data_IF_729822819739
#
_entry.id   IF_729822819739
#
_cell.length_a   1.000
_cell.length_b   1.000
_cell.length_c   1.000
_cell.angle_alpha   90.00
_cell.angle_beta   90.00
_cell.angle_gamma   90.00
#
_symmetry.space_group_name_H-M   'P 1'
#
loop_
_entity.id
_entity.type
_entity.pdbx_description
1 polymer ?
#
# COMPACT_ATOMS: atom_id res chain seq x y z
N UNK A 1 -17.32 -10.47 -17.79
CA UNK A 1 -16.92 -12.23 -18.02
C UNK A 1 -17.29 -12.82 -16.89
N UNK A 2 -17.95 -13.99 -17.25
CA UNK A 2 -18.04 -14.99 -16.09
C UNK A 2 -16.43 -15.95 -16.11
N UNK A 3 -16.07 -15.20 -15.04
CA UNK A 3 -14.12 -16.58 -14.87
C UNK A 3 -14.73 -17.35 -13.44
N UNK A 4 -14.46 -18.43 -13.47
CA UNK A 4 -14.15 -19.62 -12.73
C UNK A 4 -12.89 -19.96 -12.07
N UNK A 5 -13.32 -19.77 -11.17
CA UNK A 5 -11.59 -19.85 -9.88
C UNK A 5 -11.28 -21.45 -10.01
N UNK A 6 -11.93 -22.23 -9.29
CA UNK A 6 -11.87 -23.33 -9.60
C UNK A 6 -12.61 -24.57 -10.16
N UNK A 7 -12.37 -24.99 -11.28
CA UNK A 7 -12.89 -25.38 -12.60
C UNK A 7 -12.96 -26.91 -12.22
N UNK A 8 -11.89 -27.38 -11.22
CA UNK A 8 -11.44 -28.85 -11.00
C UNK A 8 -12.61 -29.44 -10.36
N UNK A 9 -13.21 -28.53 -9.62
CA UNK A 9 -14.67 -28.72 -8.55
C UNK A 9 -15.34 -29.46 -9.32
N UNK A 10 -15.65 -29.63 -10.18
CA UNK A 10 -16.71 -30.51 -11.58
C UNK A 10 -16.51 -31.80 -11.45
N UNK A 11 -15.26 -32.62 -11.01
CA UNK A 11 -14.74 -33.46 -10.46
C UNK A 11 -15.60 -34.01 -9.46
N UNK A 12 -16.08 -33.27 -8.54
CA UNK A 12 -16.48 -33.59 -7.30
C UNK A 12 -18.63 -34.12 -7.50
N UNK A 13 -18.55 -33.49 -9.03
CA UNK A 13 -20.16 -34.60 -9.48
C UNK A 13 -20.48 -36.00 -9.25
N UNK A 14 -19.66 -36.82 -9.45
CA UNK A 14 -20.05 -38.11 -9.44
C UNK A 14 -19.83 -38.36 -7.69
N UNK A 15 -19.53 -37.69 -6.80
CA UNK A 15 -18.97 -38.45 -5.51
C UNK A 15 -20.41 -38.73 -5.18
N UNK A 16 -21.71 -38.26 -4.82
CA UNK A 16 -22.38 -38.84 -4.30
C UNK A 16 -22.84 -40.37 -5.04
N UNK A 17 -22.94 -40.39 -6.02
CA UNK A 17 -22.66 -41.88 -6.91
C UNK A 17 -21.91 -42.75 -6.34
N UNK A 18 -20.64 -42.08 -6.12
CA UNK A 18 -19.63 -43.34 -6.03
C UNK A 18 -19.37 -43.51 -4.28
N UNK A 19 -19.48 -42.60 -4.00
CA UNK A 19 -20.51 -43.19 -2.29
C UNK A 19 -21.47 -43.82 -1.78
N UNK A 20 -22.47 -43.74 -2.31
CA UNK A 20 -23.40 -44.80 -3.02
C UNK A 20 -22.78 -46.50 -2.99
N UNK A 21 -22.32 -46.61 -3.88
CA UNK A 21 -21.07 -47.55 -4.48
C UNK A 21 -21.05 -48.69 -3.73
N UNK A 22 -20.21 -47.51 -2.44
CA UNK A 22 -18.51 -48.19 -1.66
C UNK A 22 -19.58 -48.45 -0.20
N UNK A 23 -20.33 -47.32 -0.05
CA UNK A 23 -20.46 -47.57 1.17
C UNK A 23 -22.16 -49.06 1.56
N UNK A 24 -22.18 -49.35 2.41
CA UNK A 24 -23.21 -51.01 2.12
C UNK A 24 -24.41 -49.73 2.69
N UNK A 25 -25.64 -50.43 2.26
CA UNK A 25 -26.92 -49.49 2.52
C UNK A 25 -27.32 -50.00 4.15
N UNK A 26 -27.08 -48.86 4.98
CA UNK A 26 -27.49 -48.51 6.13
C UNK A 26 -28.65 -49.70 6.61
N UNK A 27 -28.63 -50.44 7.63
CA UNK A 27 -29.55 -51.47 8.54
C UNK A 27 -30.59 -50.82 8.95
N UNK A 28 -32.28 -50.81 8.07
CA UNK A 28 -33.17 -50.20 8.55
C UNK A 28 -33.66 -51.14 10.00
N UNK A 29 -32.58 -50.25 10.84
CA UNK A 29 -33.43 -50.78 12.37
C UNK A 29 -34.56 -50.40 12.83
N UNK A 30 -35.58 -50.98 12.00
CA UNK A 30 -36.91 -50.84 12.49
C UNK A 30 -37.02 -51.56 13.57
N UNK A 31 -37.30 -50.78 14.64
CA UNK A 31 -37.86 -51.62 16.05
C UNK A 31 -39.07 -52.04 15.62
N UNK A 32 -39.15 -53.33 15.21
CA UNK A 32 -40.36 -54.03 15.10
C UNK A 32 -41.19 -54.70 16.72
N UNK A 33 -42.00 -53.69 17.13
CA UNK A 33 -42.91 -53.85 18.01
C UNK A 33 -43.05 -54.84 17.95
N UNK A 34 -42.97 -56.24 18.70
CA UNK A 34 -43.95 -57.98 18.49
C UNK A 34 -44.96 -57.12 19.04
N UNK A 35 -46.13 -56.94 18.68
CA UNK A 35 -47.95 -57.00 19.02
C UNK A 35 -48.62 -58.35 19.48
N UNK A 36 -48.47 -58.97 20.05
CA UNK A 36 -49.55 -60.36 19.90
C UNK A 36 -50.54 -60.19 19.89
N UNK A 37 -51.16 -58.91 19.84
CA UNK A 37 -52.57 -58.62 19.66
C UNK A 37 -52.77 -57.91 18.21
N UNK A 38 -51.60 -58.27 17.39
CA UNK A 38 -51.74 -57.49 16.12
C UNK A 38 -53.14 -57.87 14.83
N UNK A 39 -53.68 -59.07 15.23
CA UNK A 39 -54.73 -59.28 14.51
C UNK A 39 -56.32 -58.54 14.56
N UNK A 40 -56.12 -58.03 16.01
CA UNK A 40 -57.53 -57.44 16.70
C UNK A 40 -58.02 -56.29 16.43
N UNK A 41 -56.40 -55.15 15.44
CA UNK A 41 -56.82 -54.26 15.67
C UNK A 41 -56.63 -54.28 14.11
N UNK A 42 -58.11 -53.40 13.61
CA UNK A 42 -57.93 -52.67 12.13
C UNK A 42 -57.21 -51.38 12.64
N UNK A 43 -55.71 -51.59 12.26
CA UNK A 43 -55.14 -50.30 11.85
C UNK A 43 -55.41 -49.92 10.81
N UNK A 44 -56.01 -49.08 10.70
CA UNK A 44 -56.57 -47.98 9.39
C UNK A 44 -55.31 -47.46 8.72
N UNK A 45 -54.97 -48.19 7.59
CA UNK A 45 -53.44 -47.60 6.73
C UNK A 45 -53.45 -45.98 6.95
N UNK A 46 -53.39 -45.51 8.04
CA UNK A 46 -52.85 -44.13 7.68
C UNK A 46 -52.10 -43.67 6.23
N UNK A 47 -52.74 -43.27 4.91
CA UNK A 47 -52.02 -43.68 3.52
C UNK A 47 -50.91 -42.37 4.02
N UNK A 48 -49.92 -42.59 4.96
CA UNK A 48 -48.81 -41.44 4.33
C UNK A 48 -48.61 -41.40 3.36
N UNK A 49 -49.00 -39.75 2.73
CA UNK A 49 -48.76 -39.60 1.57
C UNK A 49 -47.21 -39.88 1.29
N UNK A 50 -46.83 -40.94 -0.03
CA UNK A 50 -45.71 -40.93 0.16
C UNK A 50 -45.24 -40.33 -0.75
N UNK A 51 -44.16 -39.41 -0.33
CA UNK A 51 -43.44 -38.20 -1.38
C UNK A 51 -42.69 -38.95 -2.30
N UNK A 52 -43.02 -39.62 -3.62
CA UNK A 52 -42.31 -40.33 -4.27
C UNK A 52 -41.09 -40.03 -4.34
N UNK A 53 -40.38 -41.09 -3.88
CA UNK A 53 -39.25 -41.38 -3.75
C UNK A 53 -37.65 -40.62 -5.11
N UNK A 54 -38.09 -40.20 -5.92
CA UNK A 54 -37.41 -40.01 -7.23
C UNK A 54 -37.81 -38.29 -6.73
N UNK A 55 -39.04 -37.86 -6.48
CA UNK A 55 -38.86 -36.17 -6.28
C UNK A 55 -37.68 -36.29 -4.48
N UNK A 56 -37.96 -36.98 -3.47
CA UNK A 56 -36.90 -36.42 -2.98
C UNK A 56 -35.20 -36.88 -3.36
N UNK A 57 -34.81 -37.69 -4.33
CA UNK A 57 -33.71 -38.22 -4.81
C UNK A 57 -33.45 -36.96 -5.50
N UNK A 58 -34.37 -35.97 -6.65
CA UNK A 58 -33.85 -34.94 -7.33
C UNK A 58 -33.51 -34.05 -6.95
N UNK A 59 -34.59 -33.78 -5.45
CA UNK A 59 -34.19 -32.61 -4.90
C UNK A 59 -32.74 -32.32 -4.30
N UNK A 60 -32.01 -33.69 -3.87
CA UNK A 60 -30.77 -34.50 -3.12
C UNK A 60 -29.77 -33.52 -4.24
N UNK A 61 -29.74 -34.53 -5.71
CA UNK A 61 -29.07 -34.12 -6.85
C UNK A 61 -29.29 -32.61 -7.16
N UNK A 62 -30.29 -31.59 -6.93
CA UNK A 62 -30.01 -30.49 -7.23
C UNK A 62 -29.41 -29.41 -6.26
N UNK A 63 -29.58 -30.08 -4.70
CA UNK A 63 -28.46 -28.98 -4.23
C UNK A 63 -27.19 -29.65 -4.04
N UNK A 64 -27.11 -30.85 -4.35
CA UNK A 64 -25.67 -31.23 -4.63
C UNK A 64 -25.20 -30.49 -5.92
N UNK A 65 -25.73 -30.43 -7.10
CA UNK A 65 -25.41 -29.30 -8.08
C UNK A 65 -25.23 -28.21 -7.94
N UNK A 66 -26.00 -27.69 -6.91
CA UNK A 66 -25.61 -26.20 -6.44
C UNK A 66 -24.67 -25.87 -5.89
N UNK A 67 -24.37 -27.20 -4.64
CA UNK A 67 -22.98 -26.94 -4.06
C UNK A 67 -21.80 -27.03 -4.12
N UNK A 68 -21.96 -27.35 -5.29
CA UNK A 68 -20.78 -28.21 -6.33
C UNK A 68 -20.39 -26.31 -7.38
N UNK A 69 -21.40 -25.83 -7.61
CA UNK A 69 -21.57 -24.68 -8.57
C UNK A 69 -21.16 -23.44 -7.31
N UNK A 70 -21.41 -23.73 -6.55
CA UNK A 70 -21.19 -22.89 -5.39
C UNK A 70 -19.34 -22.81 -5.31
N UNK A 71 -19.16 -24.04 -4.83
CA UNK A 71 -17.79 -24.28 -5.18
C UNK A 71 -16.78 -24.04 -5.99
N UNK A 72 -17.04 -24.27 -7.27
CA UNK A 72 -16.43 -23.61 -8.41
C UNK A 72 -16.11 -21.70 -8.23
N UNK A 73 -17.06 -21.05 -7.83
CA UNK A 73 -16.54 -19.94 -7.28
C UNK A 73 -16.73 -18.82 -8.39
N UNK A 74 -17.96 -19.10 -9.17
CA UNK A 74 -18.40 -18.22 -10.78
C UNK A 74 -18.44 -16.63 -10.00
N UNK A 75 -17.45 -16.14 -10.84
CA UNK A 75 -16.74 -14.20 -10.94
C UNK A 75 -17.06 -13.88 -11.59
N UNK A 76 -18.36 -12.51 -12.04
CA UNK A 76 -18.20 -11.40 -12.20
C UNK A 76 -16.93 -10.50 -12.62
N UNK A 77 -16.26 -11.00 -13.45
CA UNK A 77 -15.13 -9.86 -14.25
C UNK A 77 -15.52 -8.73 -14.88
N UNK A 78 -15.56 -7.56 -13.89
CA UNK A 78 -15.79 -6.46 -14.69
C UNK A 78 -14.71 -5.53 -15.64
N UNK A 79 -15.08 -4.49 -16.04
CA UNK A 79 -13.84 -3.71 -17.15
C UNK A 79 -12.62 -3.88 -16.41
N UNK A 80 -11.66 -3.56 -16.69
CA UNK A 80 -10.53 -3.29 -16.06
C UNK A 80 -10.29 -1.60 -15.79
N UNK A 81 -10.29 -1.62 -14.98
CA UNK A 81 -9.96 -0.16 -14.39
C UNK A 81 -8.62 -0.02 -14.81
N UNK A 82 -7.93 1.35 -14.96
CA UNK A 82 -6.71 1.55 -15.13
C UNK A 82 -6.73 2.56 -13.70
N UNK A 83 -6.09 1.28 -12.35
CA UNK A 83 -5.68 2.62 -11.24
C UNK A 83 -4.16 2.64 -11.14
N UNK A 84 -4.24 3.87 -11.72
CA UNK A 84 -2.22 4.69 -11.51
C UNK A 84 -2.03 4.21 -10.51
N UNK A 85 -1.00 2.97 -10.53
CA UNK A 85 -0.31 1.95 -9.42
C UNK A 85 0.94 3.15 -9.58
N UNK A 86 1.58 3.29 -8.50
CA UNK A 86 2.90 3.77 -8.46
C UNK A 86 3.31 4.71 -9.61
N UNK A 87 2.56 6.01 -8.95
CA UNK A 87 3.59 6.82 -9.17
C UNK A 87 5.31 6.82 -8.64
N UNK A 88 5.91 7.82 -8.45
CA UNK A 88 7.22 7.87 -8.50
C UNK A 88 7.27 8.01 -7.12
N UNK A 89 8.52 7.09 -6.17
CA UNK A 89 8.68 7.24 -4.80
C UNK A 89 9.85 8.34 -4.71
N UNK A 90 9.48 9.25 -3.64
CA UNK A 90 10.06 10.97 -3.24
C UNK A 90 10.37 10.31 -1.72
N UNK A 91 11.44 10.53 -1.46
CA UNK A 91 12.05 10.79 -0.15
C UNK A 91 12.41 12.09 0.10
N UNK A 92 11.59 13.17 0.55
CA UNK A 92 11.70 14.29 1.43
C UNK A 92 13.07 14.24 2.64
N UNK A 93 14.40 14.51 2.58
CA UNK A 93 15.07 14.77 3.50
C UNK A 93 15.24 16.24 4.16
N UNK A 94 14.45 16.41 5.33
CA UNK A 94 14.49 17.97 5.60
C UNK A 94 15.19 18.42 6.73
N UNK A 95 16.12 19.29 6.29
CA UNK A 95 17.09 19.92 7.92
C UNK A 95 16.39 20.75 8.58
N UNK A 96 16.37 20.32 10.10
CA UNK A 96 15.61 20.58 11.23
C UNK A 96 16.83 21.33 12.21
N UNK A 97 17.93 21.43 11.46
CA UNK A 97 19.08 22.07 12.76
C UNK A 97 18.67 23.40 12.97
N UNK A 98 19.86 24.01 14.11
CA UNK A 98 19.45 25.41 14.37
C UNK A 98 19.53 26.18 13.74
N UNK A 99 20.24 26.45 12.58
CA UNK A 99 20.03 27.59 11.35
C UNK A 99 18.97 27.58 10.67
N UNK A 100 17.92 26.43 10.59
CA UNK A 100 16.71 26.68 9.97
C UNK A 100 15.57 27.80 10.71
N UNK A 101 16.52 28.00 12.16
CA UNK A 101 15.51 29.16 12.55
C UNK A 101 16.00 30.54 12.25
N UNK A 102 16.54 30.16 11.38
CA UNK A 102 17.27 31.90 10.29
C UNK A 102 15.87 32.50 9.80
N UNK A 103 15.52 33.98 10.58
CA UNK A 103 14.52 34.46 9.75
C UNK A 103 14.89 35.38 8.67
N UNK A 104 15.48 34.89 7.74
CA UNK A 104 16.72 35.45 6.61
C UNK A 104 15.29 35.59 5.39
N UNK A 105 14.52 34.69 5.24
CA UNK A 105 13.24 34.64 3.59
C UNK A 105 12.74 36.24 4.13
N UNK A 106 12.24 36.01 2.99
CA UNK A 106 10.86 36.99 2.69
C UNK A 106 10.18 37.00 3.72
N UNK A 107 9.18 38.72 4.06
CA UNK A 107 8.76 38.30 5.49
C UNK A 107 9.46 38.27 6.46
N UNK A 108 10.54 37.80 6.43
CA UNK A 108 11.20 37.59 8.20
C UNK A 108 11.13 36.56 8.43
N UNK A 109 10.50 35.69 7.59
CA UNK A 109 9.93 33.98 7.61
C UNK A 109 11.06 33.07 8.01
N UNK A 110 11.46 32.56 9.04
CA UNK A 110 12.49 31.50 9.19
C UNK A 110 12.42 30.58 8.03
N UNK A 111 13.50 29.92 7.53
CA UNK A 111 14.08 29.02 6.53
C UNK A 111 12.61 27.90 6.69
N UNK A 112 12.59 26.85 7.78
CA UNK A 112 11.73 26.10 8.17
C UNK A 112 10.44 26.45 7.61
N UNK A 113 10.15 27.41 8.26
CA UNK A 113 8.66 28.05 7.87
C UNK A 113 8.76 28.24 6.14
N UNK A 114 9.26 28.80 5.52
CA UNK A 114 9.45 28.81 3.98
C UNK A 114 9.08 27.37 3.33
N UNK A 115 10.22 26.23 4.02
CA UNK A 115 10.48 25.07 3.19
C UNK A 115 8.82 24.25 3.53
N UNK A 116 8.29 24.17 5.24
CA UNK A 116 6.91 23.72 5.13
C UNK A 116 5.85 24.15 4.72
N UNK A 117 5.84 25.35 4.11
CA UNK A 117 4.87 25.82 3.24
C UNK A 117 5.20 25.36 2.11
N UNK A 118 6.12 25.49 1.20
CA UNK A 118 6.03 25.22 -0.04
C UNK A 118 6.47 24.03 -0.27
N UNK A 119 7.69 23.00 0.19
CA UNK A 119 7.21 21.95 0.40
C UNK A 119 5.98 21.09 0.96
N UNK A 120 5.10 21.54 1.65
CA UNK A 120 3.47 20.95 1.81
C UNK A 120 2.98 21.17 0.79
N UNK A 121 3.08 22.50 -0.04
CA UNK A 121 2.21 22.03 -1.35
C UNK A 121 2.84 21.61 -1.93
N UNK A 122 3.62 21.27 -2.58
CA UNK A 122 4.70 20.15 -3.56
C UNK A 122 3.84 19.42 -3.03
N UNK A 123 4.21 18.73 -2.12
CA UNK A 123 3.39 17.22 -1.49
C UNK A 123 2.14 16.83 -1.91
N UNK A 124 1.33 17.60 -1.43
CA UNK A 124 -0.01 17.65 -1.69
C UNK A 124 -0.32 17.61 -3.68
N UNK A 125 0.44 18.79 -4.25
CA UNK A 125 0.02 18.34 -5.46
C UNK A 125 0.37 17.24 -6.08
N UNK A 126 0.87 16.69 -5.93
CA UNK A 126 1.49 14.74 -5.94
C UNK A 126 0.28 13.88 -6.42
N UNK A 127 -0.13 13.82 -7.38
CA UNK A 127 -1.18 12.47 -7.79
C UNK A 127 -0.79 11.47 -8.17
N UNK A 128 -0.66 10.10 -7.42
CA UNK A 128 -0.33 9.11 -7.95
C UNK A 128 1.49 8.75 -7.38
N UNK A 129 1.86 9.54 -6.50
CA UNK A 129 3.17 9.72 -6.00
C UNK A 129 3.07 8.74 -4.59
N UNK A 130 3.94 8.20 -4.27
CA UNK A 130 4.21 7.79 -2.83
C UNK A 130 5.78 8.81 -2.16
N UNK A 131 5.16 9.72 -0.95
CA UNK A 131 5.84 10.56 -0.22
C UNK A 131 6.33 9.71 0.78
N UNK A 132 7.85 9.84 1.60
CA UNK A 132 8.00 9.38 2.71
C UNK A 132 8.55 10.98 2.91
N UNK A 133 9.08 11.14 4.70
CA UNK A 133 9.70 12.36 5.10
C UNK A 133 10.69 11.98 6.06
N UNK A 134 12.07 11.85 5.74
CA UNK A 134 12.80 12.17 7.02
C UNK A 134 13.16 13.70 7.34
N UNK A 135 13.54 13.54 8.75
CA UNK A 135 14.38 14.86 9.50
C UNK A 135 15.41 14.70 10.41
N UNK A 136 16.24 15.42 10.11
CA UNK A 136 17.49 15.42 10.30
C UNK A 136 17.91 16.69 10.66
N UNK A 137 19.63 16.40 11.87
CA UNK A 137 19.77 17.23 12.17
C UNK A 137 21.32 17.01 12.74
N UNK A 138 21.79 16.65 14.18
CA UNK A 138 22.69 15.69 14.44
C UNK A 138 22.17 14.22 14.41
N UNK A 139 21.05 14.13 14.44
CA UNK A 139 20.47 12.44 13.86
C UNK A 139 19.70 12.76 12.50
N UNK A 140 19.49 11.62 11.60
CA UNK A 140 18.49 11.27 10.92
C UNK A 140 17.56 10.16 11.84
N UNK A 141 16.17 10.57 11.22
CA UNK A 141 14.80 9.78 11.38
C UNK A 141 13.82 9.81 10.79
N UNK A 142 13.07 8.76 10.54
CA UNK A 142 11.80 8.24 9.50
C UNK A 142 10.74 9.35 10.78
N UNK A 143 9.67 10.22 9.82
CA UNK A 143 9.24 11.36 10.09
C UNK A 143 7.84 10.12 9.76
N UNK A 144 7.87 10.14 8.10
CA UNK A 144 6.50 9.05 7.63
C UNK A 144 7.37 8.24 6.42
N UNK A 145 7.26 6.86 6.52
CA UNK A 145 7.61 6.26 5.74
C UNK A 145 6.48 6.51 4.52
N UNK A 146 7.63 5.71 3.40
CA UNK A 146 7.07 6.13 1.80
C UNK A 146 5.20 6.04 2.08
N UNK A 147 4.27 6.56 1.51
CA UNK A 147 2.91 6.34 2.01
C UNK A 147 2.03 7.28 0.70
N UNK A 148 0.97 7.12 0.00
CA UNK A 148 0.16 7.82 -0.61
C UNK A 148 -0.52 8.78 0.21
N UNK A 149 -0.40 8.39 1.16
CA UNK A 149 -1.48 9.61 2.00
C UNK A 149 -0.53 10.55 2.10
N UNK A 150 -0.47 12.11 1.22
CA UNK A 150 0.27 13.02 0.61
C UNK A 150 -0.73 13.81 2.11
N UNK A 151 -1.78 14.01 2.54
CA UNK A 151 -1.98 14.88 3.42
C UNK A 151 -1.32 14.67 4.52
N UNK A 152 -1.53 13.50 5.38
CA UNK A 152 -0.67 13.06 6.43
C UNK A 152 0.87 13.45 6.33
N UNK A 153 1.52 13.24 5.24
CA UNK A 153 3.24 13.43 5.68
C UNK A 153 2.81 15.16 5.44
N UNK A 154 2.40 15.84 4.45
CA UNK A 154 2.41 17.44 4.69
C UNK A 154 2.21 18.06 6.04
N UNK A 155 1.09 17.09 6.76
CA UNK A 155 0.74 17.73 7.86
C UNK A 155 1.81 17.68 9.12
N UNK A 156 2.80 16.68 9.01
CA UNK A 156 4.22 15.78 9.80
C UNK A 156 4.72 17.02 9.22
N UNK A 157 5.20 17.10 8.18
CA UNK A 157 6.10 18.27 7.86
C UNK A 157 5.58 19.91 8.73
N UNK A 158 4.72 20.29 8.38
CA UNK A 158 4.18 21.62 9.58
C UNK A 158 4.03 21.78 10.31
N UNK A 159 4.01 20.18 11.56
CA UNK A 159 4.09 20.33 12.83
C UNK A 159 5.58 20.04 12.83
N UNK A 160 6.83 19.79 12.35
CA UNK A 160 8.29 19.92 12.73
C UNK A 160 8.41 20.64 12.87
N UNK A 161 9.25 20.83 14.37
CA UNK A 161 9.95 22.06 14.72
C UNK A 161 12.03 22.14 14.56
N UNK A 162 12.04 23.26 14.89
CA UNK A 162 13.47 23.30 15.15
C UNK A 162 14.62 23.04 15.75
N UNK A 163 15.22 21.65 16.00
CA UNK A 163 16.16 20.87 16.54
C UNK A 163 15.82 19.91 17.48
N UNK A 164 14.61 19.19 16.67
CA UNK A 164 14.11 17.70 17.00
C UNK A 164 14.68 17.19 16.23
N UNK A 165 15.65 16.78 15.49
CA UNK A 165 16.76 15.84 15.53
C UNK A 165 17.74 16.53 16.10
N UNK A 166 18.36 17.53 16.79
CA UNK A 166 19.34 17.77 17.73
C UNK A 166 19.82 19.28 16.42
N UNK A 167 20.57 20.18 17.02
CA UNK A 167 21.09 21.42 16.93
C UNK A 167 22.33 21.15 15.52
N UNK A 168 23.19 20.51 15.31
CA UNK A 168 23.62 20.52 14.40
C UNK A 168 23.15 19.55 12.63
N UNK A 169 23.88 19.53 11.83
CA UNK A 169 23.78 18.93 10.27
C UNK A 169 24.77 17.69 10.13
N UNK A 170 23.96 16.18 9.86
CA UNK A 170 24.70 15.03 9.65
C UNK A 170 24.06 14.88 8.38
N UNK A 171 24.43 15.66 7.06
CA UNK A 171 24.02 15.27 5.74
C UNK A 171 24.30 14.04 5.42
N UNK A 172 25.91 13.46 5.76
CA UNK A 172 25.88 11.87 5.39
C UNK A 172 25.30 11.12 6.44
N UNK A 173 24.82 11.09 7.33
CA UNK A 173 23.88 10.17 8.42
C UNK A 173 22.56 10.20 7.49
N UNK A 174 21.97 11.21 6.88
CA UNK A 174 20.89 11.25 6.41
C UNK A 174 20.81 10.40 5.61
N UNK A 175 21.83 10.88 4.78
CA UNK A 175 21.82 9.96 3.08
C UNK A 175 22.11 8.15 3.43
N UNK A 176 22.62 7.76 4.52
CA UNK A 176 22.92 7.02 4.68
C UNK A 176 21.96 6.12 5.57
N UNK A 177 20.84 7.01 6.29
CA UNK A 177 19.68 6.26 6.90
C UNK A 177 18.64 6.32 5.81
N UNK A 178 18.50 7.19 5.00
CA UNK A 178 17.35 7.36 3.56
C UNK A 178 17.84 5.93 3.12
N UNK A 179 19.14 5.72 2.39
CA UNK A 179 19.11 4.16 1.76
C UNK A 179 19.33 3.12 2.56
N UNK A 180 19.83 2.99 3.47
CA UNK A 180 19.24 2.00 4.72
C UNK A 180 17.83 1.43 4.81
N UNK A 181 16.63 2.58 4.77
CA UNK A 181 15.23 2.38 4.50
C UNK A 181 14.76 1.99 3.70
N UNK A 182 15.72 2.33 2.44
CA UNK A 182 15.09 2.13 1.20
C UNK A 182 15.88 0.30 0.70
N UNK A 183 16.17 0.19 1.48
CA UNK A 183 17.67 -1.27 1.46
C UNK A 183 16.37 -2.45 2.17
N UNK A 184 16.20 -1.59 3.27
CA UNK A 184 15.12 -3.28 4.34
C UNK A 184 13.66 -3.48 3.47
N UNK A 185 13.32 -2.53 2.90
CA UNK A 185 11.91 -2.77 2.47
C UNK A 185 11.73 -3.05 0.72
N UNK A 186 13.14 -3.88 0.16
CA UNK A 186 13.16 -4.22 -1.16
C UNK A 186 11.86 -5.15 -1.30
N UNK A 187 11.45 -5.79 -0.32
CA UNK A 187 10.21 -7.19 -0.68
C UNK A 187 9.01 -6.40 -0.82
N UNK A 188 8.95 -5.18 -0.83
CA UNK A 188 7.60 -4.32 -0.72
C UNK A 188 7.97 -3.16 -1.79
N UNK A 189 8.86 -2.55 -1.93
CA UNK A 189 8.81 -1.56 -2.41
C UNK A 189 10.31 -1.81 -3.54
N UNK A 190 10.03 -2.18 -4.84
CA UNK A 190 10.67 -1.96 -6.37
C UNK A 190 12.13 -1.47 -5.75
N UNK A 191 13.37 -1.72 -7.03
CA UNK A 191 14.75 -1.11 -6.91
C UNK A 191 14.80 0.35 -6.52
N UNK A 192 15.61 0.18 -5.52
CA UNK A 192 15.79 1.58 -5.39
C UNK A 192 16.33 2.84 -6.39
N UNK A 193 16.36 2.30 -7.64
CA UNK A 193 16.80 3.04 -8.95
C UNK A 193 15.53 3.71 -9.20
N UNK A 194 14.12 3.53 -8.97
CA UNK A 194 13.01 4.39 -9.16
C UNK A 194 12.61 5.51 -7.93
N UNK A 195 13.33 5.54 -6.46
CA UNK A 195 13.19 6.11 -5.69
C UNK A 195 14.01 7.47 -5.83
N UNK A 196 13.56 8.99 -5.53
CA UNK A 196 14.62 9.59 -5.72
C UNK A 196 14.37 10.35 -4.16
N UNK A 197 15.51 11.06 -3.75
CA UNK A 197 15.61 11.43 -2.25
C UNK A 197 15.97 13.13 -3.09
N UNK A 198 15.37 14.06 -2.34
CA UNK A 198 15.11 15.16 -2.48
C UNK A 198 16.00 15.88 -1.23
N UNK A 199 17.12 16.05 -0.87
CA UNK A 199 17.69 16.72 0.47
C UNK A 199 17.56 18.64 0.37
N UNK A 200 17.02 18.88 1.15
CA UNK A 200 16.95 20.15 1.95
C UNK A 200 17.72 20.65 3.12
N UNK A 201 18.71 21.29 3.00
CA UNK A 201 19.37 21.84 3.76
C UNK A 201 20.11 23.67 3.60
N UNK A 202 20.30 24.49 4.69
CA UNK A 202 20.85 25.59 4.58
C UNK A 202 22.40 25.32 5.28
N UNK A 203 22.83 24.74 5.75
CA UNK A 203 24.12 24.67 5.79
C UNK A 203 24.99 23.54 5.68
N UNK A 204 26.60 23.11 5.77
CA UNK A 204 27.51 22.02 5.75
C UNK A 204 27.15 21.37 6.80
N UNK A 205 27.93 20.42 6.24
CA UNK A 205 28.21 19.16 7.24
C UNK A 205 28.86 19.52 8.17
N UNK A 206 28.80 19.07 9.88
CA UNK A 206 28.93 19.71 11.05
C UNK A 206 29.20 18.44 11.98
N UNK A 207 28.66 17.42 11.56
CA UNK A 207 28.26 16.44 12.50
C UNK A 207 27.96 15.01 11.64
N UNK A 208 27.52 14.13 12.40
CA UNK A 208 27.43 12.51 12.25
C UNK A 208 28.67 12.21 11.89
N UNK A 209 28.53 10.50 11.54
CA UNK A 209 29.85 9.94 11.47
C UNK A 209 29.84 9.02 9.63
N UNK A 210 28.90 9.34 9.12
CA UNK A 210 29.43 9.47 7.61
C UNK A 210 29.53 10.36 6.99
N UNK A 211 30.85 10.53 5.94
CA UNK A 211 31.04 11.20 4.98
C UNK A 211 29.91 11.55 3.63
N UNK A 212 29.78 12.95 3.73
CA UNK A 212 28.27 13.36 2.68
C UNK A 212 29.03 12.63 1.58
N UNK A 213 30.28 12.63 1.15
CA UNK A 213 30.29 12.60 -0.32
C UNK A 213 30.35 10.74 -0.13
N UNK A 214 31.02 10.26 0.74
CA UNK A 214 31.08 8.52 0.60
C UNK A 214 29.85 8.15 0.92
N UNK A 215 28.77 8.69 1.08
CA UNK A 215 27.33 8.26 1.35
C UNK A 215 26.80 8.67 0.61
N UNK A 216 27.11 9.71 -0.64
CA UNK A 216 26.92 10.13 -1.67
C UNK A 216 27.32 8.78 -2.94
N UNK A 217 28.36 8.03 -3.14
CA UNK A 217 29.05 7.41 -3.53
C UNK A 217 28.36 5.96 -3.25
N UNK A 218 27.89 5.47 -2.19
CA UNK A 218 27.03 4.72 -1.51
C UNK A 218 25.97 4.32 -2.10
N UNK A 219 25.10 5.88 -2.22
CA UNK A 219 23.82 5.95 -2.72
C UNK A 219 23.37 5.91 -4.11
N UNK A 220 24.95 6.35 -5.14
CA UNK A 220 24.78 6.09 -6.49
C UNK A 220 24.47 4.56 -6.91
N UNK A 221 25.79 3.90 -6.21
CA UNK A 221 26.12 2.51 -6.43
C UNK A 221 24.54 1.75 -6.46
N UNK A 222 24.22 2.17 -5.61
CA UNK A 222 22.23 1.29 -4.70
C UNK A 222 21.88 2.46 -6.37
N UNK A 223 21.73 2.92 -7.22
CA UNK A 223 20.98 3.29 -8.04
C UNK A 223 20.07 4.65 -7.27
N UNK A 224 20.28 5.17 -6.07
CA UNK A 224 19.09 6.19 -5.50
C UNK A 224 19.72 7.41 -6.59
N UNK A 225 18.88 8.06 -6.69
CA UNK A 225 19.28 9.45 -7.25
C UNK A 225 18.85 10.32 -6.39
N UNK A 226 19.86 11.81 -6.05
CA UNK A 226 19.77 12.66 -5.06
C UNK A 226 19.57 13.94 -5.56
N UNK A 227 18.57 14.72 -5.48
CA UNK A 227 18.40 16.39 -5.94
C UNK A 227 18.84 17.13 -4.38
N UNK A 228 19.59 18.08 -4.53
CA UNK A 228 20.26 18.64 -3.27
C UNK A 228 19.63 20.35 -3.83
N UNK A 229 19.08 21.04 -2.24
CA UNK A 229 18.51 21.60 -2.63
C UNK A 229 18.71 23.13 -1.24
N UNK A 230 19.93 23.66 -1.51
CA UNK A 230 20.40 24.85 -0.65
C UNK A 230 19.14 25.92 0.10
N UNK A 231 19.09 26.34 1.26
CA UNK A 231 17.75 26.86 1.34
C UNK A 231 18.97 28.11 2.12
N UNK A 232 18.52 29.50 1.78
CA UNK A 232 18.82 30.46 2.76
C UNK A 232 19.12 31.93 1.98
N UNK A 233 19.26 33.05 2.12
CA UNK A 233 19.19 34.08 1.33
C UNK A 233 20.53 34.40 0.62
N UNK A 234 20.58 34.97 -0.50
CA UNK A 234 21.93 34.90 -1.00
C UNK A 234 23.03 35.69 -0.07
N UNK A 235 23.65 35.70 -0.46
CA UNK A 235 25.27 36.53 0.24
C UNK A 235 25.14 37.66 -0.29
N UNK A 236 25.10 38.67 0.13
CA UNK A 236 24.97 40.15 -0.21
C UNK A 236 26.65 40.33 -0.14
N UNK A 237 27.27 40.92 -0.68
CA UNK A 237 28.49 41.25 -0.54
C UNK A 237 28.36 42.73 0.08
N UNK A 238 28.62 42.85 1.56
CA UNK A 238 28.75 44.34 1.95
C UNK A 238 29.94 44.72 1.71
N UNK A 239 29.68 46.23 1.62
CA UNK A 239 30.67 47.00 1.71
C UNK A 239 32.03 46.34 3.12
N UNK A 240 31.93 45.57 4.09
CA UNK A 240 32.93 45.84 5.02
C UNK A 240 32.48 43.95 5.26
N UNK A 241 32.85 43.13 4.00
CA UNK A 241 32.86 41.93 4.46
C UNK A 241 31.84 41.48 3.64
N UNK A 242 31.85 39.80 3.39
CA UNK A 242 30.63 39.23 3.12
C UNK A 242 29.97 38.64 4.64
N UNK A 243 28.40 39.51 4.54
CA UNK A 243 27.93 38.87 5.77
C UNK A 243 26.63 38.26 4.81
N UNK A 244 27.41 36.87 4.48
CA UNK A 244 25.85 36.25 4.02
C UNK A 244 26.64 34.60 4.53
N UNK A 245 25.00 33.78 4.64
CA UNK A 245 25.62 32.51 4.77
C UNK A 245 26.96 32.00 4.57
N UNK A 246 28.24 31.81 5.38
CA UNK A 246 28.88 31.09 5.12
C UNK A 246 29.00 29.75 5.82
N UNK A 247 27.97 29.30 6.21
CA UNK A 247 27.28 27.60 6.66
C UNK A 247 27.47 26.94 5.32
N UNK A 248 26.94 27.58 4.30
CA UNK A 248 26.23 26.64 3.40
C UNK A 248 27.47 26.15 2.21
N UNK A 249 27.79 24.39 2.22
CA UNK A 249 28.34 24.13 1.80
C UNK A 249 27.97 23.72 0.02
N UNK A 250 28.04 24.47 -0.45
CA UNK A 250 27.18 24.76 -2.26
C UNK A 250 28.24 23.68 -2.74
N UNK A 251 29.14 23.31 -2.82
CA UNK A 251 30.12 22.52 -3.32
C UNK A 251 30.32 21.24 -2.94
N UNK A 252 30.15 21.01 -1.86
CA UNK A 252 29.83 19.27 -1.61
C UNK A 252 28.33 19.27 -1.87
N UNK A 253 27.38 20.17 -1.63
CA UNK A 253 25.96 19.78 -2.12
C UNK A 253 25.66 19.52 -3.74
N UNK A 254 26.49 20.33 -4.74
CA UNK A 254 26.66 20.38 -6.12
C UNK A 254 27.43 18.26 -6.60
N UNK A 255 28.42 18.54 -5.73
CA UNK A 255 29.08 17.19 -5.73
C UNK A 255 28.51 15.67 -5.20
N UNK A 256 27.50 15.94 -4.30
CA UNK A 256 26.70 15.05 -3.91
C UNK A 256 25.28 14.68 -5.43
N UNK A 257 25.02 15.75 -5.79
CA UNK A 257 23.80 15.84 -6.61
C UNK A 257 24.48 15.23 -8.04
N UNK A 258 25.84 15.56 -8.04
CA UNK A 258 26.30 15.37 -9.70
C UNK A 258 26.59 13.60 -9.78
N UNK A 259 27.47 13.14 -8.23
CA UNK A 259 27.77 11.77 -8.14
C UNK A 259 26.41 11.11 -8.29
N UNK A 260 25.20 10.98 -7.83
CA UNK A 260 24.37 10.55 -8.11
C UNK A 260 23.17 11.30 -8.98
N UNK A 261 23.53 11.30 -10.27
CA UNK A 261 22.78 11.87 -11.57
C UNK A 261 21.68 12.85 -11.33
N UNK A 262 21.49 13.55 -9.87
CA UNK A 262 20.73 14.39 -10.09
C UNK A 262 21.18 15.77 -9.90
N UNK A 263 20.45 16.93 -9.42
CA UNK A 263 20.68 18.68 -9.70
C UNK A 263 20.89 18.99 -8.51
N UNK A 264 21.45 20.06 -7.97
CA UNK A 264 21.61 21.29 -7.12
C UNK A 264 21.34 22.55 -7.80
N UNK A 265 19.95 22.68 -6.46
CA UNK A 265 19.60 23.99 -6.50
C UNK A 265 19.52 24.80 -5.70
N UNK A 266 19.25 26.38 -6.05
CA UNK A 266 19.88 27.36 -4.80
C UNK A 266 18.15 27.90 -4.38
N UNK A 267 17.66 27.56 -3.44
CA UNK A 267 16.68 28.25 -3.12
C UNK A 267 16.75 29.50 -2.04
N UNK A 268 16.66 30.50 -2.80
CA UNK A 268 17.34 31.92 -1.59
C UNK A 268 15.21 32.96 -1.49
N UNK A 269 14.42 32.33 -1.55
CA UNK A 269 13.24 32.48 -1.13
C UNK A 269 12.03 31.37 -1.19
N UNK A 270 10.82 32.00 -1.13
CA UNK A 270 9.90 31.33 -1.18
C UNK A 270 9.58 30.81 -2.87
N UNK A 271 9.76 31.77 -3.61
CA UNK A 271 9.20 31.79 -5.22
C UNK A 271 10.41 30.82 -5.86
N UNK A 272 11.47 30.93 -5.57
CA UNK A 272 12.93 30.28 -5.93
C UNK A 272 12.34 28.28 -5.60
N UNK A 273 12.40 27.90 -4.23
CA UNK A 273 12.19 27.14 -4.25
C UNK A 273 10.24 26.62 -4.64
N UNK A 274 10.06 27.28 -5.04
CA UNK A 274 8.29 26.49 -5.83
C UNK A 274 9.43 26.38 -7.38
N UNK A 275 9.72 27.04 -7.94
CA UNK A 275 10.26 26.51 -9.16
C UNK A 275 11.20 25.56 -8.74
N UNK A 276 12.14 25.40 -7.88
CA UNK A 276 12.89 24.71 -7.96
C UNK A 276 12.01 22.94 -7.67
N UNK A 277 11.14 22.89 -7.19
CA UNK A 277 10.01 21.91 -6.98
C UNK A 277 9.50 21.84 -8.61
N UNK A 278 9.08 22.72 -8.93
CA UNK A 278 8.37 22.78 -10.81
C UNK A 278 9.59 22.09 -11.49
N UNK A 279 10.69 22.65 -10.93
CA UNK A 279 11.84 21.98 -11.78
C UNK A 279 12.08 20.53 -12.05
N UNK A 280 11.88 19.88 -10.63
CA UNK A 280 11.84 18.52 -10.33
C UNK A 280 10.80 17.62 -10.47
N UNK A 281 9.65 18.25 -10.50
CA UNK A 281 8.01 17.69 -11.81
C UNK A 281 8.80 17.15 -12.51
N UNK A 282 9.42 18.35 -13.47
CA UNK A 282 9.80 18.12 -15.12
C UNK A 282 10.87 17.05 -15.19
N UNK A 283 11.48 16.93 -13.91
CA UNK A 283 12.49 15.84 -14.50
C UNK A 283 12.04 14.51 -14.13
N UNK A 284 11.19 14.59 -12.85
CA UNK A 284 10.65 13.21 -12.72
C UNK A 284 9.48 13.19 -12.67
N UNK A 285 8.87 13.17 -14.05
CA UNK A 285 7.23 12.99 -13.74
C UNK A 285 6.57 11.98 -13.57
N UNK A 286 5.34 12.32 -12.73
CA UNK A 286 5.10 11.24 -12.36
C UNK A 286 4.24 9.93 -13.78
N UNK A 287 5.14 9.05 -13.91
CA UNK A 287 5.03 7.93 -14.66
C UNK A 287 4.44 6.25 -13.98
N UNK A 288 3.05 7.30 -14.12
CA UNK A 288 2.04 5.70 -13.48
C UNK A 288 2.37 4.72 -14.65
N UNK A 289 2.61 3.64 -14.26
CA UNK A 289 2.33 2.30 -14.74
C UNK A 289 0.86 1.69 -14.69
N UNK A 290 -0.12 2.26 -15.72
CA UNK A 290 -1.03 1.68 -15.39
C UNK A 290 -1.41 0.42 -15.18
N UNK A 291 -1.68 -0.28 -13.79
CA UNK A 291 -1.75 -1.40 -13.44
C UNK A 291 -3.38 -2.16 -13.60
N UNK A 292 -3.31 -2.52 -14.39
CA UNK A 292 -5.25 -2.87 -14.74
C UNK A 292 -5.89 -3.80 -14.01
N UNK A 293 -6.22 -2.63 -12.59
CA UNK A 293 -7.54 -3.80 -11.74
C UNK A 293 -8.75 -4.18 -12.37
N UNK A 294 -8.99 -5.41 -12.04
CA UNK A 294 -10.12 -5.81 -12.40
C UNK A 294 -10.94 -5.77 -11.08
N UNK A 295 -11.72 -5.20 -10.52
CA UNK A 295 -12.93 -5.67 -9.72
C UNK A 295 -13.56 -6.74 -9.90
N UNK A 296 -14.07 -7.94 -9.11
CA UNK A 296 -14.59 -9.23 -9.44
C UNK A 296 -15.70 -9.22 -8.47
N UNK A 297 -16.76 -9.56 -8.82
CA UNK A 297 -18.02 -9.68 -7.85
C UNK A 297 -18.04 -10.95 -7.43
N UNK A 298 -17.92 -11.66 -5.93
CA UNK A 298 -18.10 -13.43 -6.10
C UNK A 298 -19.42 -13.42 -6.48
N UNK A 299 -20.11 -14.62 -7.60
CA UNK A 299 -21.76 -14.66 -7.29
C UNK A 299 -21.82 -15.90 -6.86
N UNK A 300 -20.92 -16.89 -6.36
CA UNK A 300 -20.92 -17.98 -5.37
C UNK A 300 -22.15 -17.84 -4.05
N UNK A 301 -22.75 -16.93 -3.83
CA UNK A 301 -23.16 -16.33 -2.25
C UNK A 301 -24.64 -16.75 -3.22
N UNK A 302 -25.03 -16.66 -4.77
CA UNK A 302 -26.31 -16.92 -5.10
C UNK A 302 -26.93 -18.50 -5.11
N UNK A 303 -25.83 -19.38 -5.59
CA UNK A 303 -26.26 -21.02 -5.47
C UNK A 303 -25.97 -21.78 -4.29
N UNK A 304 -25.37 -20.83 -3.30
CA UNK A 304 -25.07 -21.84 -2.21
C UNK A 304 -26.14 -21.36 -1.28
N UNK A 305 -26.84 -19.80 -0.81
CA UNK A 305 -27.95 -19.63 -0.55
C UNK A 305 -29.18 -20.41 -0.96
N UNK A 306 -29.37 -20.92 -2.41
CA UNK A 306 -30.66 -21.14 -2.92
C UNK A 306 -30.37 -22.98 -2.44
N UNK A 307 -29.17 -23.28 -2.17
CA UNK A 307 -28.68 -24.67 -1.94
C UNK A 307 -28.84 -25.04 -0.74
N UNK A 308 -28.95 -24.10 1.02
CA UNK A 308 -29.51 -24.12 1.75
C UNK A 308 -30.60 -23.86 1.61
N UNK A 309 -31.75 -23.27 1.10
CA UNK A 309 -32.83 -23.08 1.24
C UNK A 309 -33.50 -24.55 0.67
N UNK A 310 -32.90 -25.30 -0.03
CA UNK A 310 -33.82 -26.36 -0.80
C UNK A 310 -33.25 -27.84 0.25
N UNK A 311 -32.29 -27.33 0.82
CA UNK A 311 -31.51 -28.35 1.80
C UNK A 311 -32.86 -28.61 3.17
N UNK A 312 -33.38 -27.53 3.39
CA UNK A 312 -34.34 -27.41 4.57
C UNK A 312 -35.71 -28.34 4.73
N UNK A 313 -35.85 -28.24 3.41
CA UNK A 313 -37.25 -29.01 3.05
C UNK A 313 -37.09 -30.82 2.64
N UNK A 314 -35.57 -30.63 2.22
CA UNK A 314 -35.03 -32.39 1.89
C UNK A 314 -34.71 -32.69 3.12
N UNK A 315 -34.11 -31.94 3.94
CA UNK A 315 -34.22 -32.64 5.10
C UNK A 315 -35.49 -33.09 6.12
N UNK A 316 -36.23 -32.03 6.13
CA UNK A 316 -37.34 -32.10 6.95
C UNK A 316 -38.37 -33.44 6.56
N UNK A 317 -38.24 -33.57 5.14
CA UNK A 317 -38.55 -34.97 4.49
C UNK A 317 -38.30 -36.39 4.87
N UNK A 318 -36.65 -36.27 5.79
CA UNK A 318 -36.54 -37.50 6.17
C UNK A 318 -36.83 -38.17 7.41
N UNK A 319 -37.39 -36.87 7.90
CA UNK A 319 -38.12 -37.37 9.64
C UNK A 319 -39.45 -37.56 9.48
N UNK A 320 -40.21 -37.84 8.25
CA UNK A 320 -41.89 -38.19 8.36
C UNK A 320 -41.44 -39.94 7.24
N UNK A 321 -40.33 -40.73 7.41
CA UNK A 321 -40.23 -41.81 6.49
C UNK A 321 -39.59 -42.75 7.91
#
# INVERSE_FOLDING_TARGET
>A
MIHIDWPWMILCLPLPWLLRRVMPPAAKQGAALFLPFAAAVNLQRTTTLQVSSRKRSLLFVLVWLLLVAAAMRPQWLDEPLPVPTTGRRLLLAVDVSGSMATPDMADNASRLNVVQKVAGDFIKNRHGDQVGLILFGTQAYLQAPLTADLDTVAQFLRETVVGVAGTQTAIGDAIGFALKRLQGNEKEAGKAGETVLILLTDGGNNAGMMEPLAAAKIAADAGLRIYTIGVGAAVQQGFFGASGNMDLDEDTLKRIAKITHGEYFRATDASALQKVYARIDKLEPSGGHEQWFRPHNEWFIWPLALALLLSIPAVLMRDRT
#
